data_IF_358367292365
#
_entry.id   IF_358367292365
#
_cell.length_a   1.000
_cell.length_b   1.000
_cell.length_c   1.000
_cell.angle_alpha   90.00
_cell.angle_beta   90.00
_cell.angle_gamma   90.00
#
_symmetry.space_group_name_H-M   'P 1'
#
loop_
_entity.id
_entity.type
_entity.pdbx_description
1 polymer ?
#
# COMPACT_ATOMS: atom_id res chain seq x y z
N UNK A 1 -6.69 -1.42 -3.07
CA UNK A 1 -5.99 -1.92 -1.78
C UNK A 1 -4.22 -0.97 -2.67
N UNK A 2 -3.70 -1.19 -3.61
CA UNK A 2 -2.78 -0.70 -4.07
C UNK A 2 -1.79 0.19 -3.82
N UNK A 3 -2.64 2.17 -3.83
CA UNK A 3 -2.17 2.72 -3.43
C UNK A 3 -2.02 2.62 -1.97
N UNK A 4 -2.66 2.22 -1.29
CA UNK A 4 -2.90 1.90 0.54
C UNK A 4 -1.53 1.20 0.95
N UNK A 5 -1.65 0.23 0.38
CA UNK A 5 -0.60 -0.94 0.47
C UNK A 5 1.32 -0.15 0.31
N UNK A 6 1.07 0.47 -0.88
CA UNK A 6 2.21 0.99 -1.31
C UNK A 6 2.56 2.44 -0.43
N UNK A 7 1.44 3.12 0.27
CA UNK A 7 2.42 4.16 1.20
C UNK A 7 2.86 2.87 2.50
N UNK A 8 1.81 2.39 3.15
CA UNK A 8 2.16 1.69 4.16
C UNK A 8 3.60 0.75 3.98
N UNK A 9 4.01 0.51 2.43
CA UNK A 9 5.16 -0.06 2.78
C UNK A 9 5.87 0.78 3.32
N UNK A 10 6.01 2.09 2.30
CA UNK A 10 6.86 3.55 2.60
C UNK A 10 6.95 3.79 4.05
N UNK A 11 6.22 4.17 4.49
CA UNK A 11 6.08 4.18 5.88
C UNK A 11 6.55 3.29 6.84
N UNK A 12 6.20 2.01 6.87
CA UNK A 12 7.17 1.04 7.45
C UNK A 12 8.56 0.85 7.04
N UNK A 13 8.83 1.17 6.38
CA UNK A 13 10.37 0.95 5.37
C UNK A 13 11.23 2.12 6.09
N UNK A 14 10.50 3.26 6.03
CA UNK A 14 11.13 4.49 6.52
C UNK A 14 11.45 4.17 7.92
N UNK A 15 10.35 3.84 8.62
CA UNK A 15 10.94 3.58 10.27
C UNK A 15 11.42 2.55 10.48
N UNK A 16 11.36 1.48 9.78
CA UNK A 16 11.52 0.11 10.40
C UNK A 16 13.10 -0.44 9.31
N UNK A 17 13.50 0.19 8.31
CA UNK A 17 14.68 -0.16 7.16
C UNK A 17 15.00 1.04 5.95
N UNK A 18 14.95 1.72 6.70
CA UNK A 18 15.79 3.16 6.28
C UNK A 18 16.92 2.99 5.45
N UNK A 19 17.72 2.41 5.35
CA UNK A 19 18.95 2.07 4.64
C UNK A 19 18.55 1.04 3.36
N UNK A 20 17.29 -0.15 3.71
CA UNK A 20 16.82 -0.57 2.48
C UNK A 20 16.77 0.05 0.61
N UNK A 21 17.33 -0.62 0.30
CA UNK A 21 17.28 -0.94 -1.50
C UNK A 21 15.87 -0.52 -1.60
N UNK A 22 15.33 -0.92 -1.04
CA UNK A 22 13.42 -1.19 -1.55
C UNK A 22 12.75 0.43 -1.43
N UNK A 23 13.38 1.17 -0.81
CA UNK A 23 12.84 2.84 -1.10
C UNK A 23 13.11 3.32 -2.17
N UNK A 24 14.13 2.85 -2.63
CA UNK A 24 15.00 3.40 -3.87
C UNK A 24 14.44 2.95 -5.24
N UNK A 25 13.56 1.83 -4.95
CA UNK A 25 13.30 1.15 -6.14
C UNK A 25 11.69 1.46 -6.02
N UNK A 26 10.96 2.06 -5.08
CA UNK A 26 9.51 3.13 -4.65
C UNK A 26 10.17 4.34 -5.40
N UNK A 27 11.08 4.68 -5.80
CA UNK A 27 11.66 6.38 -6.24
C UNK A 27 11.77 5.75 -7.72
N UNK A 28 12.18 4.63 -7.71
CA UNK A 28 12.32 4.70 -9.64
C UNK A 28 10.90 3.91 -9.99
N UNK A 29 9.86 3.21 -9.10
CA UNK A 29 8.22 3.46 -9.73
C UNK A 29 8.09 4.35 -9.91
N UNK A 30 7.91 5.54 -8.88
CA UNK A 30 7.21 7.05 -8.92
C UNK A 30 8.26 7.52 -10.35
N UNK A 31 9.56 7.76 -10.77
CA UNK A 31 9.72 7.92 -12.27
C UNK A 31 9.33 7.41 -12.99
N UNK A 32 9.13 6.00 -13.29
CA UNK A 32 8.32 5.18 -14.48
C UNK A 32 6.83 5.57 -14.18
N UNK A 33 6.02 5.51 -13.19
CA UNK A 33 4.91 5.77 -13.63
C UNK A 33 4.10 7.77 -13.86
N UNK A 34 5.11 8.39 -13.22
CA UNK A 34 5.06 9.89 -13.24
C UNK A 34 5.49 10.53 -14.95
N UNK A 35 6.88 9.77 -15.20
CA UNK A 35 7.70 10.10 -16.46
C UNK A 35 8.75 11.32 -15.96
N UNK A 36 9.05 11.83 -14.61
CA UNK A 36 9.45 12.68 -14.50
C UNK A 36 11.01 12.31 -13.93
N UNK A 37 12.32 12.08 -13.94
CA UNK A 37 13.73 11.65 -13.53
C UNK A 37 13.65 12.41 -11.87
N UNK A 38 13.13 13.36 -12.05
CA UNK A 38 13.23 13.82 -10.03
C UNK A 38 12.13 13.23 -9.27
N UNK A 39 11.32 12.38 -9.88
CA UNK A 39 10.43 11.87 -8.77
C UNK A 39 10.90 10.79 -7.75
N UNK A 40 10.14 11.06 -6.55
CA UNK A 40 10.46 10.05 -5.39
C UNK A 40 8.92 9.06 -5.56
N UNK A 41 9.30 8.37 -4.31
CA UNK A 41 8.07 7.41 -4.26
C UNK A 41 6.81 8.01 -3.54
N UNK A 42 7.04 9.40 -2.94
CA UNK A 42 5.67 9.65 -2.30
C UNK A 42 4.89 10.03 -4.24
N UNK A 43 5.36 10.60 -4.86
CA UNK A 43 5.14 11.10 -6.16
C UNK A 43 3.92 9.81 -7.23
N UNK A 44 4.80 8.85 -7.18
CA UNK A 44 4.31 7.45 -7.42
C UNK A 44 2.94 6.83 -6.99
N UNK A 45 3.26 7.13 -5.82
CA UNK A 45 1.93 7.15 -4.67
C UNK A 45 1.13 8.15 -5.26
N UNK A 46 1.03 8.83 -4.72
CA UNK A 46 -0.10 10.25 -5.63
C UNK A 46 -0.40 9.89 -6.93
N UNK A 47 0.42 9.45 -8.21
CA UNK A 47 -0.25 8.80 -9.44
C UNK A 47 -1.08 7.64 -9.21
N UNK A 48 -0.56 6.96 -8.17
CA UNK A 48 -1.30 5.28 -8.25
C UNK A 48 -2.95 5.94 -7.81
N UNK A 49 -2.55 6.86 -6.83
CA UNK A 49 -4.42 7.23 -6.16
C UNK A 49 -5.28 8.09 -7.04
N UNK A 50 -4.69 8.99 -8.11
CA UNK A 50 -5.18 9.93 -8.60
C UNK A 50 -5.68 8.64 -10.14
N UNK A 51 -5.29 7.55 -10.96
CA UNK A 51 -5.31 6.55 -11.43
C UNK A 51 -6.20 5.79 -11.05
N UNK A 52 -6.34 5.39 -9.34
CA UNK A 52 -6.87 4.61 -8.75
C UNK A 52 -8.85 5.48 -8.70
N UNK A 53 -8.71 6.65 -8.58
CA UNK A 53 -9.56 7.61 -8.39
C UNK A 53 -10.71 7.72 -10.13
N UNK A 54 -9.76 7.90 -11.22
CA UNK A 54 -9.94 8.11 -12.31
C UNK A 54 -10.59 6.67 -13.03
N UNK A 55 -10.27 5.83 -12.67
CA UNK A 55 -10.32 4.33 -13.06
C UNK A 55 -12.10 3.95 -12.25
N UNK A 56 -12.68 4.65 -11.05
CA UNK A 56 -13.71 4.61 -10.47
C UNK A 56 -13.45 2.93 -9.38
N UNK A 57 -12.55 2.53 -8.88
CA UNK A 57 -11.86 1.62 -8.42
C UNK A 57 -12.26 1.69 -7.22
N UNK A 58 -13.43 0.58 -6.72
CA UNK A 58 -14.58 0.73 -5.57
C UNK A 58 -13.58 0.27 -4.84
N UNK A 59 -14.45 1.38 -3.39
CA UNK A 59 -14.13 0.63 -2.03
C UNK A 59 -14.46 -0.70 -1.00
N UNK A 60 -14.09 -1.12 -0.31
CA UNK A 60 -14.41 -2.18 0.15
C UNK A 60 -16.10 -2.04 0.69
N UNK A 61 -16.40 -0.99 1.49
CA UNK A 61 -17.88 -0.76 1.77
C UNK A 61 -18.93 -0.98 0.61
N UNK A 62 -18.39 -0.28 -0.96
CA UNK A 62 -18.91 -0.24 -1.85
C UNK A 62 -19.06 -1.82 -2.76
N UNK A 63 -18.16 -2.74 -2.45
CA UNK A 63 -17.68 -4.00 -2.51
C UNK A 63 -18.78 -5.27 -1.65
N UNK A 64 -19.16 -4.63 -0.72
CA UNK A 64 -20.24 -5.06 0.64
C UNK A 64 -19.50 -5.89 1.63
N UNK A 65 -18.04 -5.53 1.67
CA UNK A 65 -17.51 -6.25 3.16
C UNK A 65 -17.99 -5.27 4.07
N UNK A 66 -18.47 -5.82 5.23
CA UNK A 66 -18.58 -5.13 6.60
C UNK A 66 -17.32 -4.40 7.24
N UNK A 67 -17.40 -3.37 7.88
CA UNK A 67 -16.37 -2.82 9.08
C UNK A 67 -15.58 -3.64 9.58
N UNK A 68 -17.22 -4.34 10.09
CA UNK A 68 -16.63 -5.42 11.29
C UNK A 68 -15.59 -6.70 10.70
N UNK A 69 -15.56 -6.73 9.66
CA UNK A 69 -14.62 -8.10 9.25
C UNK A 69 -13.66 -7.59 9.12
N UNK A 70 -13.11 -6.25 9.51
CA UNK A 70 -11.79 -5.77 8.97
C UNK A 70 -10.90 -6.44 9.87
N UNK A 71 -10.76 -7.19 11.19
CA UNK A 71 -9.98 -7.51 11.62
C UNK A 71 -9.37 -8.96 11.53
N UNK A 72 -10.75 -9.87 10.86
CA UNK A 72 -10.71 -11.32 10.51
C UNK A 72 -10.08 -11.13 9.30
N UNK A 73 -10.48 -10.12 8.53
CA UNK A 73 -9.49 -10.27 7.49
C UNK A 73 -8.02 -10.13 7.19
N UNK A 74 -7.42 -9.11 7.90
CA UNK A 74 -6.48 -8.50 8.70
C UNK A 74 -5.46 -9.81 9.03
N UNK A 75 -5.99 -10.49 10.09
CA UNK A 75 -5.35 -11.22 10.60
C UNK A 75 -5.27 -13.12 9.55
N UNK A 76 -6.15 -13.18 8.38
CA UNK A 76 -5.76 -13.49 7.75
C UNK A 76 -4.64 -13.29 6.79
N UNK A 77 -5.02 -12.18 6.64
CA UNK A 77 -4.00 -11.64 5.11
C UNK A 77 -2.65 -11.85 5.61
N UNK A 78 -2.19 -11.57 7.47
CA UNK A 78 -0.82 -11.82 7.70
C UNK A 78 -0.16 -13.19 7.78
N UNK A 79 -1.38 -14.07 7.54
CA UNK A 79 -0.69 -15.43 7.45
C UNK A 79 -0.67 -16.15 6.28
N UNK A 80 -1.40 -15.66 5.11
CA UNK A 80 -1.20 -15.71 3.83
C UNK A 80 0.44 -15.52 3.17
N UNK A 81 0.82 -16.98 2.32
CA UNK A 81 2.09 -16.78 1.73
C UNK A 81 2.27 -15.47 0.71
N UNK A 82 1.75 -15.04 0.34
CA UNK A 82 1.76 -14.00 -0.33
C UNK A 82 2.46 -12.37 0.43
N UNK A 83 2.16 -12.49 1.67
CA UNK A 83 3.05 -11.58 2.48
C UNK A 83 4.16 -11.24 2.46
N UNK A 84 4.83 -13.23 2.42
CA UNK A 84 6.30 -13.48 2.68
C UNK A 84 6.97 -12.74 1.65
N UNK A 85 6.74 -12.44 0.55
CA UNK A 85 7.04 -11.78 -1.03
C UNK A 85 7.26 -10.27 -0.40
N UNK A 86 6.21 -9.73 0.14
CA UNK A 86 6.09 -8.26 0.65
C UNK A 86 7.20 -7.55 1.20
N UNK A 87 8.10 -6.30 0.62
CA UNK A 87 9.18 -6.50 0.76
C UNK A 87 9.43 -5.32 1.79
N UNK A 88 8.44 -5.55 3.21
CA UNK A 88 8.53 -5.39 4.29
C UNK A 88 7.81 -6.11 5.12
N UNK A 89 7.51 -6.50 6.51
CA UNK A 89 6.69 -7.60 7.10
C UNK A 89 5.63 -6.78 7.68
N UNK A 90 4.57 -6.30 7.03
CA UNK A 90 3.30 -5.62 7.73
C UNK A 90 2.94 -6.12 9.21
N UNK A 91 2.64 -5.29 9.92
CA UNK A 91 1.87 -6.09 11.37
C UNK A 91 0.47 -5.80 10.67
N UNK A 92 -0.53 -6.85 11.89
CA UNK A 92 -1.78 -6.57 12.46
C UNK A 92 -2.57 -5.34 11.79
N UNK A 93 -2.12 -4.46 12.75
CA UNK A 93 -2.46 -3.06 13.09
C UNK A 93 -2.21 -2.19 11.60
N UNK A 94 -1.04 -2.32 10.93
CA UNK A 94 -0.76 -1.82 9.63
C UNK A 94 -1.66 -2.34 8.27
N UNK A 95 -2.00 -3.62 8.71
CA UNK A 95 -3.05 -4.32 8.16
C UNK A 95 -4.42 -3.88 7.66
N UNK A 96 -4.90 -3.72 9.12
CA UNK A 96 -6.39 -3.29 9.52
C UNK A 96 -6.16 -1.74 9.23
N UNK A 97 -5.53 -0.80 9.44
CA UNK A 97 -5.16 0.58 8.47
C UNK A 97 -5.34 0.87 7.46
N UNK A 98 -4.84 -0.37 6.44
CA UNK A 98 -4.39 -0.10 5.18
C UNK A 98 -6.48 -0.34 4.72
N UNK A 99 -6.76 -1.56 5.09
CA UNK A 99 -8.40 -2.08 5.44
C UNK A 99 -9.70 -1.12 5.72
N UNK A 100 -9.10 -0.82 6.77
CA UNK A 100 -9.80 0.75 6.86
C UNK A 100 -9.87 1.76 6.16
N UNK A 101 -8.67 2.52 5.42
CA UNK A 101 -8.28 3.55 4.81
C UNK A 101 -9.08 3.31 3.09
N UNK A 102 -9.27 1.75 2.70
CA UNK A 102 -10.00 1.20 1.68
C UNK A 102 -11.44 1.42 2.09
N UNK A 103 -11.84 1.24 3.08
CA UNK A 103 -13.13 0.53 3.38
C UNK A 103 -14.55 2.19 2.65
#
# INVERSE_FOLDING_TARGET
LLPFVVDANIHALRLRAADSMTLARYDEIGRLLTGSPDAVATDGLAWLTDVSKSLNVPTLSSMGIPKGAIPEIASTAAKASSMKANPIELTQPELEAILEAAW
#
